data_IF_573575157157
#
_entry.id   IF_573575157157
#
_cell.length_a   1.000
_cell.length_b   1.000
_cell.length_c   1.000
_cell.angle_alpha   90.00
_cell.angle_beta   90.00
_cell.angle_gamma   90.00
#
_symmetry.space_group_name_H-M   'P 1'
#
loop_
_entity.id
_entity.type
_entity.pdbx_description
1 polymer ?
#
# COMPACT_ATOMS: atom_id res chain seq x y z
N UNK A 1 18.88 53.80 30.45
CA UNK A 1 18.69 52.37 30.08
C UNK A 1 20.13 51.60 30.21
N UNK A 2 20.78 51.11 31.04
CA UNK A 2 21.11 49.99 32.20
C UNK A 2 20.27 48.73 31.22
N UNK A 3 20.93 47.78 31.58
CA UNK A 3 21.72 47.09 31.94
C UNK A 3 22.11 45.86 31.36
N UNK A 4 22.73 44.83 31.57
CA UNK A 4 24.36 43.69 31.12
C UNK A 4 23.88 42.64 30.58
N UNK A 5 24.36 41.94 29.87
CA UNK A 5 24.23 40.67 29.37
C UNK A 5 24.77 39.77 29.86
N UNK A 6 24.62 39.53 31.40
CA UNK A 6 25.25 38.36 32.16
C UNK A 6 25.26 36.99 31.93
N UNK A 7 26.37 36.12 32.16
CA UNK A 7 26.52 34.91 32.05
C UNK A 7 25.80 33.74 32.32
N UNK A 8 25.66 33.27 31.44
CA UNK A 8 25.14 31.49 32.44
C UNK A 8 25.94 29.91 31.83
N UNK A 9 26.64 30.15 32.76
CA UNK A 9 27.05 28.75 33.23
C UNK A 9 26.44 27.43 32.57
N UNK A 10 27.04 27.00 31.80
CA UNK A 10 26.87 25.29 31.61
C UNK A 10 26.49 24.80 33.02
N UNK A 11 25.57 24.34 33.46
CA UNK A 11 25.46 23.28 34.80
C UNK A 11 24.23 22.51 34.31
N UNK A 12 24.60 21.45 34.32
CA UNK A 12 23.84 19.86 33.53
C UNK A 12 22.58 19.94 33.92
N UNK A 13 21.80 19.47 32.88
CA UNK A 13 20.79 18.27 33.39
C UNK A 13 20.22 18.13 31.60
N UNK A 14 20.37 16.74 31.22
CA UNK A 14 19.81 16.56 29.98
C UNK A 14 18.25 17.03 29.74
N UNK A 15 18.24 17.47 28.65
CA UNK A 15 16.76 17.57 28.34
C UNK A 15 15.98 16.57 27.99
N UNK A 16 14.34 16.44 28.26
CA UNK A 16 13.81 16.01 28.11
C UNK A 16 13.08 15.21 26.90
N UNK A 17 14.24 15.25 25.83
CA UNK A 17 13.63 14.93 24.48
C UNK A 17 14.31 13.62 23.77
N UNK A 18 15.40 12.88 24.98
CA UNK A 18 15.57 11.84 24.40
C UNK A 18 14.82 10.35 25.22
N UNK A 19 14.28 10.77 26.00
CA UNK A 19 13.11 9.60 26.57
C UNK A 19 12.40 8.80 25.84
N UNK A 20 12.17 9.84 24.74
CA UNK A 20 10.99 8.96 23.70
C UNK A 20 11.57 8.34 22.36
N UNK A 21 12.48 8.28 22.19
CA UNK A 21 13.15 7.36 21.17
C UNK A 21 13.18 6.29 21.34
N UNK A 22 13.27 5.91 22.68
CA UNK A 22 13.49 4.34 22.83
C UNK A 22 12.33 3.16 23.11
N UNK A 23 11.34 4.09 23.29
CA UNK A 23 9.89 3.58 23.85
C UNK A 23 9.08 3.14 22.72
N UNK A 24 8.92 4.04 21.21
CA UNK A 24 8.54 3.82 20.15
C UNK A 24 8.89 2.75 19.17
N UNK A 25 10.39 2.47 19.58
CA UNK A 25 10.94 1.22 18.62
C UNK A 25 10.36 0.27 19.16
N UNK A 26 10.22 -0.33 20.30
CA UNK A 26 10.33 -1.61 20.44
C UNK A 26 8.27 -1.87 20.96
N UNK A 27 7.27 -0.56 21.07
CA UNK A 27 5.96 -0.83 21.20
C UNK A 27 5.39 -1.22 19.82
N UNK A 28 5.81 -0.98 18.74
CA UNK A 28 5.52 -0.76 17.30
C UNK A 28 5.02 -2.07 16.80
N UNK A 29 6.48 -3.07 16.94
CA UNK A 29 6.38 -4.75 16.64
C UNK A 29 5.24 -5.46 17.43
N UNK A 30 4.67 -5.49 18.41
CA UNK A 30 3.81 -6.04 19.57
C UNK A 30 2.52 -5.54 19.38
N UNK A 31 2.25 -4.70 18.68
CA UNK A 31 1.04 -3.92 18.67
C UNK A 31 0.54 -4.65 17.11
N UNK A 32 1.41 -4.28 15.85
CA UNK A 32 0.36 -5.00 14.57
C UNK A 32 0.57 -6.27 14.95
N UNK A 33 1.11 -6.99 15.34
CA UNK A 33 1.08 -8.53 15.21
C UNK A 33 -0.45 -8.91 16.01
N UNK A 34 -0.76 -7.96 16.75
CA UNK A 34 -1.79 -8.80 17.59
C UNK A 34 -3.14 -8.20 16.95
N UNK A 35 -3.54 -7.16 16.19
CA UNK A 35 -4.27 -6.48 15.23
C UNK A 35 -4.58 -7.06 14.29
N UNK A 36 -3.45 -7.79 13.42
CA UNK A 36 -3.45 -9.14 12.25
C UNK A 36 -4.41 -9.94 12.85
N UNK A 37 -4.26 -10.46 14.03
CA UNK A 37 -5.07 -11.56 14.36
C UNK A 37 -6.61 -11.59 14.93
N UNK A 38 -6.83 -10.18 15.01
CA UNK A 38 -8.08 -9.99 15.09
C UNK A 38 -9.21 -9.82 13.91
N UNK A 39 -8.57 -9.12 12.82
CA UNK A 39 -9.34 -8.46 11.50
C UNK A 39 -9.18 -10.43 10.81
N UNK A 40 -8.52 -11.32 10.69
CA UNK A 40 -9.14 -12.27 10.27
C UNK A 40 -10.08 -13.13 10.93
N UNK A 41 -10.51 -13.46 12.34
CA UNK A 41 -11.27 -13.96 13.31
C UNK A 41 -12.67 -12.94 12.50
N UNK A 42 -12.82 -11.76 12.38
CA UNK A 42 -14.07 -10.76 12.39
C UNK A 42 -14.25 -11.37 10.71
N UNK A 43 -13.91 -11.57 9.52
CA UNK A 43 -14.01 -11.53 8.45
C UNK A 43 -14.64 -13.35 8.35
N UNK A 44 -14.36 -13.84 8.98
CA UNK A 44 -14.71 -15.53 8.86
C UNK A 44 -16.38 -15.52 9.44
N UNK A 45 -16.21 -14.97 10.94
CA UNK A 45 -17.61 -14.89 11.17
C UNK A 45 -19.32 -14.14 10.23
N UNK A 46 -18.40 -13.52 9.61
CA UNK A 46 -19.31 -12.88 8.91
C UNK A 46 -19.74 -13.50 7.70
N UNK A 47 -18.75 -14.13 6.91
CA UNK A 47 -18.93 -15.37 6.44
C UNK A 47 -19.59 -16.48 6.86
N UNK A 48 -20.15 -16.84 7.87
CA UNK A 48 -20.76 -17.68 8.45
C UNK A 48 -22.31 -17.24 8.16
N UNK A 49 -22.19 -16.40 8.72
CA UNK A 49 -23.84 -15.44 9.05
C UNK A 49 -25.22 -15.40 8.13
N UNK A 50 -24.67 -15.32 7.08
CA UNK A 50 -25.96 -14.94 6.17
C UNK A 50 -26.18 -15.82 5.26
N UNK A 51 -25.61 -17.17 4.82
CA UNK A 51 -25.86 -17.83 3.97
C UNK A 51 -27.33 -19.19 4.21
N UNK A 52 -27.98 -18.86 5.51
CA UNK A 52 -28.88 -19.60 5.95
C UNK A 52 -30.17 -18.74 5.75
N UNK A 53 -30.46 -17.79 5.17
CA UNK A 53 -32.03 -17.18 5.02
C UNK A 53 -32.40 -17.24 3.62
N UNK A 54 -31.43 -18.04 2.79
CA UNK A 54 -32.32 -18.53 1.10
C UNK A 54 -32.06 -19.68 1.00
N UNK A 55 -31.98 -20.53 1.83
CA UNK A 55 -32.28 -22.27 1.99
C UNK A 55 -34.36 -22.33 2.38
N UNK A 56 -34.74 -21.41 1.48
CA UNK A 56 -36.20 -22.32 1.67
C UNK A 56 -35.53 -23.54 0.39
N UNK A 57 -35.72 -24.62 1.10
CA UNK A 57 -35.76 -26.10 0.81
C UNK A 57 -36.59 -25.47 -0.78
N UNK A 58 -36.51 -26.04 -1.47
CA UNK A 58 -37.65 -26.12 -2.59
C UNK A 58 -38.80 -27.20 -2.59
N UNK A 59 -39.74 -26.93 -1.61
CA UNK A 59 -40.92 -27.87 -1.03
C UNK A 59 -41.01 -28.45 -2.90
N UNK A 60 -40.87 -29.80 -2.34
CA UNK A 60 -40.87 -31.15 -4.03
C UNK A 60 -41.95 -30.90 -3.75
N UNK A 61 -42.70 -29.96 -4.57
CA UNK A 61 -43.98 -30.16 -5.46
C UNK A 61 -44.13 -31.27 -6.17
N UNK A 62 -43.99 -32.81 -5.61
CA UNK A 62 -45.09 -33.73 -6.39
C UNK A 62 -45.54 -32.64 -7.38
N UNK A 63 -45.06 -33.39 -8.80
CA UNK A 63 -45.71 -32.82 -10.07
C UNK A 63 -47.51 -33.17 -9.94
N UNK A 64 -48.06 -31.86 -9.75
CA UNK A 64 -49.58 -32.09 -10.15
C UNK A 64 -49.29 -32.25 -11.23
N UNK A 65 -49.78 -32.97 -11.99
CA UNK A 65 -50.62 -33.56 -13.13
C UNK A 65 -51.74 -32.53 -13.42
N UNK A 66 -50.93 -31.37 -13.71
CA UNK A 66 -51.32 -30.07 -14.46
C UNK A 66 -52.06 -30.56 -15.68
N UNK A 67 -53.48 -30.63 -15.79
CA UNK A 67 -53.53 -30.88 -17.36
C UNK A 67 -52.80 -29.88 -18.26
N UNK A 68 -51.73 -30.45 -19.29
CA UNK A 68 -51.06 -29.66 -20.16
C UNK A 68 -52.21 -28.60 -20.74
N UNK A 69 -52.30 -27.08 -20.56
CA UNK A 69 -53.12 -26.43 -21.11
C UNK A 69 -52.51 -26.18 -22.50
N UNK A 70 -53.33 -26.28 -23.62
CA UNK A 70 -53.07 -26.23 -24.97
C UNK A 70 -51.62 -24.53 -24.64
N UNK A 71 -51.04 -24.78 -25.45
CA UNK A 71 -49.55 -23.74 -25.87
C UNK A 71 -50.59 -23.11 -26.23
N UNK A 72 -51.01 -21.54 -26.00
CA UNK A 72 -52.34 -19.90 -26.31
C UNK A 72 -51.06 -19.73 -27.11
N UNK A 73 -49.90 -20.16 -27.41
CA UNK A 73 -48.97 -18.99 -28.09
C UNK A 73 -49.38 -19.22 -29.33
N UNK A 74 -49.41 -18.20 -30.48
CA UNK A 74 -49.43 -18.35 -32.39
C UNK A 74 -48.02 -18.95 -32.80
N UNK A 75 -47.46 -19.31 -34.32
CA UNK A 75 -46.48 -19.74 -34.55
C UNK A 75 -45.97 -18.24 -34.65
N UNK A 76 -46.09 -17.10 -34.24
CA UNK A 76 -45.75 -16.10 -35.05
C UNK A 76 -44.62 -15.30 -33.50
N UNK A 77 -45.47 -15.79 -32.67
CA UNK A 77 -45.11 -15.23 -30.91
C UNK A 77 -43.60 -16.33 -30.91
N UNK A 78 -44.20 -17.58 -31.31
CA UNK A 78 -43.20 -18.21 -30.63
C UNK A 78 -41.74 -17.84 -32.04
N UNK A 79 -41.77 -17.92 -32.85
CA UNK A 79 -40.76 -17.29 -34.04
C UNK A 79 -40.03 -16.15 -33.17
N UNK A 80 -40.85 -15.16 -32.77
CA UNK A 80 -40.42 -13.79 -32.66
C UNK A 80 -39.84 -13.97 -30.95
N UNK A 81 -40.11 -14.60 -29.98
CA UNK A 81 -39.31 -15.16 -28.76
C UNK A 81 -38.08 -15.89 -29.41
N UNK A 82 -38.29 -16.62 -30.21
CA UNK A 82 -36.95 -17.19 -30.71
C UNK A 82 -36.18 -16.47 -31.05
N UNK A 83 -36.40 -15.44 -31.92
CA UNK A 83 -35.56 -14.77 -32.85
C UNK A 83 -34.82 -13.69 -31.23
N UNK A 84 -35.70 -13.14 -30.45
CA UNK A 84 -35.65 -12.19 -29.64
C UNK A 84 -34.24 -12.90 -28.35
N UNK A 85 -34.54 -14.32 -27.84
CA UNK A 85 -33.94 -15.26 -27.21
C UNK A 85 -32.34 -15.07 -28.29
N UNK A 86 -32.34 -16.03 -29.42
CA UNK A 86 -31.00 -15.58 -29.70
C UNK A 86 -30.20 -14.26 -30.06
N UNK A 87 -30.78 -13.05 -30.48
CA UNK A 87 -30.75 -11.94 -29.91
C UNK A 87 -30.08 -11.46 -28.86
N UNK A 88 -30.55 -11.96 -27.94
CA UNK A 88 -30.35 -11.53 -26.04
C UNK A 88 -28.61 -12.24 -25.84
N UNK A 89 -28.89 -13.70 -26.71
CA UNK A 89 -27.96 -14.77 -26.34
C UNK A 89 -26.63 -14.11 -26.64
N UNK A 90 -26.76 -13.80 -28.48
CA UNK A 90 -25.63 -13.22 -29.17
C UNK A 90 -25.04 -11.72 -28.27
N UNK A 91 -26.03 -11.10 -27.86
CA UNK A 91 -25.39 -9.97 -27.03
C UNK A 91 -24.53 -10.28 -25.80
N UNK A 92 -25.37 -11.65 -25.01
CA UNK A 92 -24.33 -11.70 -24.12
C UNK A 92 -22.90 -12.46 -24.00
N UNK A 93 -23.04 -13.20 -24.66
CA UNK A 93 -21.90 -13.43 -25.66
C UNK A 93 -20.76 -12.33 -26.04
N UNK A 94 -21.24 -11.42 -26.56
CA UNK A 94 -20.49 -10.47 -26.60
C UNK A 94 -19.87 -9.74 -25.43
N UNK A 95 -20.75 -9.77 -24.81
CA UNK A 95 -20.37 -8.84 -23.57
C UNK A 95 -19.55 -9.66 -22.11
N UNK A 96 -19.87 -11.09 -22.34
CA UNK A 96 -18.83 -11.99 -22.05
C UNK A 96 -17.26 -11.59 -22.28
N UNK A 97 -17.02 -12.07 -23.62
CA UNK A 97 -16.11 -11.90 -24.28
C UNK A 97 -15.29 -10.67 -24.17
N UNK A 98 -16.15 -9.59 -23.88
CA UNK A 98 -15.70 -8.04 -23.62
C UNK A 98 -14.72 -8.05 -22.26
N UNK A 99 -15.74 -8.62 -21.38
CA UNK A 99 -15.69 -8.77 -19.77
C UNK A 99 -14.12 -9.24 -19.08
N UNK A 100 -14.32 -10.76 -20.06
CA UNK A 100 -12.82 -11.42 -20.18
C UNK A 100 -11.76 -10.88 -20.55
N UNK A 101 -12.21 -10.06 -22.04
CA UNK A 101 -10.90 -9.37 -22.42
C UNK A 101 -10.25 -8.32 -21.31
N UNK A 102 -10.94 -7.34 -20.58
CA UNK A 102 -11.20 -6.48 -19.50
C UNK A 102 -10.08 -7.08 -18.39
N UNK A 103 -10.64 -8.47 -17.62
CA UNK A 103 -9.82 -8.88 -16.91
C UNK A 103 -9.02 -8.98 -17.09
N UNK A 104 -8.42 -10.02 -17.93
CA UNK A 104 -7.13 -10.13 -18.62
C UNK A 104 -5.97 -9.07 -18.68
N UNK A 105 -6.74 -7.96 -19.53
CA UNK A 105 -5.66 -6.82 -19.20
C UNK A 105 -5.50 -6.36 -18.11
N UNK A 106 -6.49 -6.25 -17.21
CA UNK A 106 -6.25 -5.82 -16.00
C UNK A 106 -4.97 -6.58 -14.79
N UNK A 107 -5.57 -7.47 -15.17
CA UNK A 107 -4.50 -8.77 -14.91
C UNK A 107 -2.87 -8.48 -14.77
N UNK A 108 -2.66 -8.23 -16.47
CA UNK A 108 -0.95 -7.91 -17.22
C UNK A 108 -0.98 -6.83 -16.12
N UNK A 109 -1.92 -5.68 -16.27
CA UNK A 109 -1.04 -4.74 -15.37
C UNK A 109 -0.95 -4.41 -14.31
N UNK A 110 -1.67 -5.45 -13.28
CA UNK A 110 -1.51 -5.48 -12.26
C UNK A 110 0.54 -6.17 -11.67
N UNK A 111 0.19 -7.02 -12.75
CA UNK A 111 1.85 -8.27 -12.66
C UNK A 111 2.89 -7.35 -13.01
N UNK A 112 2.59 -6.66 -14.11
CA UNK A 112 3.31 -5.27 -14.46
C UNK A 112 3.93 -4.66 -13.61
N UNK A 113 2.97 -3.73 -12.59
CA UNK A 113 3.06 -3.00 -11.96
C UNK A 113 3.51 -3.29 -10.42
N UNK A 114 3.22 -4.82 -10.16
CA UNK A 114 4.12 -5.22 -8.81
C UNK A 114 5.39 -5.77 -9.60
N UNK A 115 5.85 -5.90 -10.38
CA UNK A 115 7.43 -6.37 -11.16
C UNK A 115 7.98 -5.27 -11.16
N UNK A 116 7.27 -3.94 -11.70
CA UNK A 116 8.10 -2.56 -11.68
C UNK A 116 8.19 -2.09 -10.19
N UNK A 117 7.54 -2.08 -9.32
CA UNK A 117 8.03 -1.67 -8.07
C UNK A 117 8.69 -2.68 -7.21
N UNK A 118 8.61 -3.86 -7.54
CA UNK A 118 9.82 -4.74 -7.04
C UNK A 118 10.98 -4.05 -7.22
N UNK A 119 11.12 -4.11 -8.46
CA UNK A 119 12.57 -3.62 -9.55
C UNK A 119 12.82 -2.06 -8.77
N UNK A 120 12.06 -1.40 -9.12
CA UNK A 120 12.46 0.08 -8.03
C UNK A 120 12.94 -0.27 -6.87
N UNK A 121 11.80 -0.95 -6.22
CA UNK A 121 12.65 -0.74 -4.68
C UNK A 121 14.32 -1.71 -4.24
N UNK A 122 13.90 -2.46 -5.44
CA UNK A 122 15.89 -3.41 -5.48
C UNK A 122 16.68 -2.29 -5.83
N UNK A 123 16.47 -1.14 -6.18
CA UNK A 123 17.22 -0.57 -7.34
C UNK A 123 17.84 0.90 -6.24
N UNK A 124 16.85 1.23 -5.45
CA UNK A 124 16.67 1.93 -4.63
C UNK A 124 17.33 1.94 -3.13
N UNK A 125 17.28 0.68 -2.78
CA UNK A 125 18.29 -0.17 -1.58
C UNK A 125 19.39 -0.48 -1.79
N UNK A 126 19.62 -0.57 -3.36
CA UNK A 126 21.20 -0.82 -3.56
C UNK A 126 22.08 0.37 -3.91
N UNK A 127 20.93 1.59 -4.06
CA UNK A 127 22.05 3.09 -4.55
C UNK A 127 21.86 3.31 -2.82
N UNK A 128 20.97 3.31 -1.80
CA UNK A 128 21.02 3.75 -0.53
C UNK A 128 22.06 3.09 0.16
N UNK A 129 22.40 1.51 0.08
CA UNK A 129 23.77 0.43 0.31
C UNK A 129 25.08 1.48 -0.35
N UNK A 130 24.79 1.39 -1.25
CA UNK A 130 26.12 2.60 -2.20
C UNK A 130 26.81 3.95 -1.77
N UNK A 131 25.48 4.84 -1.20
CA UNK A 131 25.72 5.51 -0.79
C UNK A 131 26.30 5.73 0.81
N UNK A 132 25.14 4.64 1.81
CA UNK A 132 25.76 4.60 2.83
C UNK A 132 27.33 4.16 3.17
N UNK A 133 27.56 3.22 2.14
CA UNK A 133 29.22 3.13 1.59
C UNK A 133 30.50 4.69 1.97
N UNK A 134 29.74 5.34 0.89
CA UNK A 134 30.80 5.97 0.50
C UNK A 134 30.41 6.95 1.38
N UNK A 135 29.78 7.25 1.86
CA UNK A 135 29.64 8.28 3.37
C UNK A 135 30.26 8.02 4.14
N UNK A 136 30.13 6.85 4.71
CA UNK A 136 31.10 6.41 6.20
C UNK A 136 32.66 6.17 5.50
N UNK A 137 33.31 6.25 4.50
CA UNK A 137 34.08 6.49 4.05
C UNK A 137 34.74 8.45 4.37
N UNK A 138 33.67 8.82 3.67
CA UNK A 138 33.88 10.63 4.07
C UNK A 138 33.60 10.89 5.29
N UNK A 139 32.77 10.08 5.79
CA UNK A 139 32.93 10.07 7.53
C UNK A 139 34.08 10.22 8.04
N UNK A 140 34.96 9.05 8.06
CA UNK A 140 36.17 8.86 8.06
C UNK A 140 37.34 10.00 8.16
N UNK A 141 37.35 10.52 6.97
CA UNK A 141 38.42 11.50 6.50
C UNK A 141 37.49 12.43 7.11
N UNK A 142 36.15 12.92 7.07
CA UNK A 142 36.10 14.39 7.85
C UNK A 142 36.66 14.23 9.71
N UNK A 143 36.34 13.02 10.07
CA UNK A 143 36.25 13.16 11.47
C UNK A 143 38.43 13.27 11.75
N UNK A 144 38.76 12.78 10.71
CA UNK A 144 40.40 12.96 10.64
C UNK A 144 40.57 14.46 10.17
N UNK A 145 40.26 15.15 9.99
CA UNK A 145 40.73 16.44 9.15
C UNK A 145 40.08 17.15 10.24
N UNK A 146 38.80 16.76 11.23
CA UNK A 146 38.39 17.57 12.42
C UNK A 146 39.31 17.16 13.52
N UNK A 147 39.98 16.07 13.69
CA UNK A 147 41.20 16.15 14.69
C UNK A 147 42.63 16.62 14.19
N UNK A 148 42.73 16.57 12.72
CA UNK A 148 44.31 17.81 12.81
C UNK A 148 43.97 19.04 12.87
N UNK A 149 42.40 19.78 12.58
CA UNK A 149 42.32 20.96 12.57
C UNK A 149 42.82 21.35 14.27
N UNK A 150 41.67 20.59 15.03
CA UNK A 150 42.16 20.57 16.78
C UNK A 150 43.07 20.34 17.75
N UNK A 151 43.95 19.73 16.56
CA UNK A 151 45.59 19.37 17.12
C UNK A 151 46.58 20.53 16.61
N UNK A 152 46.04 21.43 15.97
CA UNK A 152 46.85 22.78 14.97
C UNK A 152 46.70 22.80 13.72
N UNK A 153 46.71 21.51 13.25
CA UNK A 153 46.94 21.62 11.86
C UNK A 153 45.89 22.78 10.97
N UNK A 154 45.65 24.05 10.83
CA UNK A 154 45.01 24.66 10.60
C UNK A 154 44.89 24.36 8.53
N UNK A 155 45.60 23.94 8.35
CA UNK A 155 45.41 23.77 7.00
C UNK A 155 44.46 22.15 6.37
N UNK A 156 44.03 21.81 7.24
CA UNK A 156 42.79 20.69 7.59
C UNK A 156 41.43 21.36 8.27
N UNK A 157 41.60 23.01 8.80
CA UNK A 157 40.44 23.48 8.77
C UNK A 157 39.51 23.42 8.03
N UNK A 158 37.98 23.56 8.09
CA UNK A 158 36.83 23.51 6.97
C UNK A 158 37.24 25.24 6.97
N UNK A 159 37.27 25.53 5.79
CA UNK A 159 36.98 26.68 4.79
C UNK A 159 36.04 27.54 5.67
N UNK A 160 35.98 28.94 5.97
CA UNK A 160 34.10 29.53 5.83
C UNK A 160 33.70 29.02 4.96
N UNK A 161 32.94 29.35 4.95
CA UNK A 161 31.22 28.63 3.61
C UNK A 161 31.38 30.43 2.52
N UNK A 162 31.42 30.23 1.33
CA UNK A 162 31.25 31.27 0.93
C UNK A 162 29.55 32.36 0.98
N UNK A 163 29.65 33.24 1.49
CA UNK A 163 27.73 33.55 1.20
C UNK A 163 27.42 33.62 -0.09
N UNK A 164 26.07 32.57 0.54
CA UNK A 164 25.33 32.76 -1.39
C UNK A 164 24.89 34.01 -1.71
N UNK A 165 24.51 33.56 -3.31
CA UNK A 165 24.46 35.13 -4.36
C UNK A 165 23.26 35.80 -3.70
N UNK A 166 23.70 36.87 -4.03
CA UNK A 166 22.01 37.39 -3.42
C UNK A 166 21.15 37.51 -4.15
N UNK A 167 20.04 36.63 -3.48
CA UNK A 167 18.75 36.26 -4.48
C UNK A 167 18.20 37.54 -5.59
N UNK A 168 17.64 37.21 -6.46
CA UNK A 168 16.77 38.51 -6.97
C UNK A 168 15.84 38.88 -6.58
#
# INVERSE_FOLDING_TARGET
MTAPRAEVKLSGTAAPQERWASRYMMEGYASMNRNILAAATALALIASGQAMAFQAEPESEAPVAGKTLPDGTTPEERSNTARLNAEQAARAKAENVTYEQEVSAAAQQVAADQAAFAEETAAYEAEKARVAAMSAEERMKWEADVAACKAGDVTRCAKPASSPPPQP
#
